data_IF_242341757293
#
_entry.id   IF_242341757293
#
_cell.length_a   1.000
_cell.length_b   1.000
_cell.length_c   1.000
_cell.angle_alpha   90.00
_cell.angle_beta   90.00
_cell.angle_gamma   90.00
#
_symmetry.space_group_name_H-M   'P 1'
#
loop_
_entity.id
_entity.type
_entity.pdbx_description
1 polymer ?
#
# COMPACT_ATOMS: atom_id res chain seq x y z
N UNK A 1 10.18 33.48 -8.98
CA UNK A 1 10.45 32.19 -9.43
C UNK A 1 10.68 30.64 -8.42
N UNK A 2 9.30 29.97 -8.52
CA UNK A 2 9.11 29.54 -6.95
C UNK A 2 9.45 28.07 -7.07
N UNK A 3 10.76 27.75 -6.30
CA UNK A 3 11.40 26.81 -5.72
C UNK A 3 10.36 25.99 -4.98
N UNK A 4 9.21 25.08 -5.47
CA UNK A 4 8.26 24.28 -4.93
C UNK A 4 9.19 23.36 -4.58
N UNK A 5 9.92 23.00 -3.53
CA UNK A 5 9.65 21.61 -2.15
C UNK A 5 9.77 20.63 -3.07
N UNK A 6 10.72 20.03 -3.51
CA UNK A 6 11.05 18.57 -3.67
C UNK A 6 10.29 17.52 -3.28
N UNK A 7 9.52 17.93 -2.16
CA UNK A 7 8.27 16.66 -1.86
C UNK A 7 7.70 15.84 -2.72
N UNK A 8 8.16 14.74 -3.38
CA UNK A 8 6.95 14.15 -4.65
C UNK A 8 5.76 14.17 -3.66
N UNK A 9 4.21 14.30 -4.53
CA UNK A 9 2.96 13.71 -3.68
C UNK A 9 3.14 12.89 -3.03
N UNK A 10 2.15 12.78 -2.10
CA UNK A 10 2.08 11.39 -1.34
C UNK A 10 1.16 10.90 -2.81
N UNK A 11 1.71 9.40 -2.26
CA UNK A 11 0.94 8.07 -3.19
C UNK A 11 -0.30 8.53 -2.97
N UNK A 12 -1.51 8.57 -4.40
CA UNK A 12 -3.06 8.33 -3.84
C UNK A 12 -2.99 7.38 -3.15
N UNK A 13 -4.74 7.35 -2.47
CA UNK A 13 -5.14 6.80 -1.68
C UNK A 13 -4.78 5.12 -2.08
N UNK A 14 -5.50 4.68 -3.56
CA UNK A 14 -5.36 3.98 -4.57
C UNK A 14 -3.95 2.69 -4.47
N UNK A 15 -3.46 3.67 -4.29
CA UNK A 15 -1.84 2.95 -4.13
C UNK A 15 -1.52 2.85 -2.88
N UNK A 16 -1.48 3.30 -1.84
CA UNK A 16 -1.30 3.00 -0.50
C UNK A 16 -2.59 1.79 -0.01
N UNK A 17 -3.86 1.83 -0.44
CA UNK A 17 -4.24 0.00 -0.14
C UNK A 17 -3.69 -0.98 -0.94
N UNK A 18 -3.04 -0.53 -1.87
CA UNK A 18 -2.40 -1.45 -2.73
C UNK A 18 -1.00 -1.81 -2.17
N UNK A 19 -0.04 -0.79 -1.34
CA UNK A 19 1.15 -1.24 -0.94
C UNK A 19 1.01 -1.80 0.35
N UNK A 20 -0.13 -1.39 1.42
CA UNK A 20 -0.51 -2.26 2.46
C UNK A 20 -0.38 -3.84 2.19
N UNK A 21 -1.36 -4.15 1.34
CA UNK A 21 -1.97 -5.20 0.97
C UNK A 21 -0.40 -5.91 0.32
N UNK A 22 0.68 -5.43 -0.35
CA UNK A 22 1.81 -6.26 -1.19
C UNK A 22 1.16 -6.47 -2.13
N UNK A 23 0.01 -5.89 -2.53
CA UNK A 23 -0.70 -6.14 -4.32
C UNK A 23 0.15 -5.41 -5.46
N UNK A 24 1.15 -4.49 -5.10
CA UNK A 24 2.30 -3.87 -5.82
C UNK A 24 2.12 -4.14 -7.01
N UNK A 25 2.72 -5.34 -7.42
CA UNK A 25 3.57 -6.57 -8.35
C UNK A 25 2.45 -6.77 -9.19
N UNK A 26 1.20 -7.43 -8.38
CA UNK A 26 0.07 -7.47 -9.09
C UNK A 26 -0.52 -6.54 -10.10
N UNK A 27 -0.70 -5.34 -9.41
CA UNK A 27 -1.11 -4.21 -9.98
C UNK A 27 -0.68 -3.56 -10.97
N UNK A 28 0.95 -3.37 -11.10
CA UNK A 28 1.65 -2.80 -12.18
C UNK A 28 2.07 -3.99 -13.23
N UNK A 29 1.46 -5.04 -13.05
CA UNK A 29 1.60 -6.27 -13.84
C UNK A 29 0.31 -6.82 -14.75
N UNK A 30 -1.09 -5.67 -14.44
CA UNK A 30 -2.13 -6.05 -15.06
C UNK A 30 -2.47 -5.03 -16.44
N UNK A 31 -2.98 -5.43 -17.45
CA UNK A 31 -3.66 -4.53 -18.24
C UNK A 31 -3.85 -2.82 -17.95
N UNK A 32 -3.90 -2.13 -18.94
CA UNK A 32 -3.91 -0.74 -18.28
C UNK A 32 -5.75 -0.30 -17.86
N UNK A 33 -6.64 -1.22 -18.16
CA UNK A 33 -7.79 -1.40 -17.96
C UNK A 33 -7.93 -1.85 -17.56
N UNK A 34 -7.47 -3.02 -17.04
CA UNK A 34 -7.72 -3.59 -15.42
C UNK A 34 -7.73 -2.77 -14.15
N UNK A 35 -6.13 -1.95 -14.73
CA UNK A 35 -5.52 -1.11 -12.91
C UNK A 35 -6.19 -0.05 -13.17
N UNK A 36 -7.03 0.62 -13.98
CA UNK A 36 -7.91 1.88 -13.94
C UNK A 36 -9.17 1.34 -13.36
N UNK A 37 -10.07 0.26 -13.82
CA UNK A 37 -10.94 -0.36 -13.15
C UNK A 37 -10.90 -0.52 -11.70
N UNK A 38 -9.55 -1.44 -11.56
CA UNK A 38 -9.03 -1.52 -10.03
C UNK A 38 -9.00 -0.25 -9.24
N UNK A 39 -8.48 0.64 -9.59
CA UNK A 39 -8.44 2.25 -9.15
C UNK A 39 -9.93 2.59 -9.17
N UNK A 40 -10.54 3.07 -9.91
CA UNK A 40 -11.95 3.17 -9.83
C UNK A 40 -12.42 2.50 -8.14
N UNK A 41 -12.93 1.29 -8.51
CA UNK A 41 -12.81 0.03 -7.67
C UNK A 41 -12.54 0.11 -6.47
N UNK A 42 -11.64 0.66 -6.11
CA UNK A 42 -10.73 1.13 -4.70
C UNK A 42 -10.96 2.30 -4.08
N UNK A 43 -11.57 2.86 -5.38
CA UNK A 43 -12.00 4.48 -4.66
C UNK A 43 -13.59 4.19 -4.06
N UNK A 44 -14.60 3.61 -4.88
CA UNK A 44 -16.10 3.13 -4.59
C UNK A 44 -16.39 2.15 -3.38
N UNK A 45 -15.15 1.53 -2.79
CA UNK A 45 -15.31 0.55 -1.73
C UNK A 45 -15.29 1.58 -0.25
N UNK A 46 -16.43 1.12 0.36
CA UNK A 46 -16.07 1.82 1.70
C UNK A 46 -15.40 0.79 2.67
N UNK A 47 -14.85 1.33 3.61
CA UNK A 47 -13.02 1.81 4.17
C UNK A 47 -12.05 0.83 3.14
N UNK A 48 -12.24 1.31 1.81
CA UNK A 48 -11.03 1.12 1.24
C UNK A 48 -10.20 2.44 1.42
N UNK A 49 -10.92 3.97 1.54
CA UNK A 49 -10.25 5.06 1.24
C UNK A 49 -9.08 5.30 2.25
N UNK A 50 -8.30 5.96 2.29
CA UNK A 50 -7.17 6.75 3.39
C UNK A 50 -8.27 7.25 4.43
N UNK A 51 -8.22 7.50 5.49
CA UNK A 51 -8.10 8.27 6.53
C UNK A 51 -8.11 9.48 5.96
N UNK A 52 -9.28 10.55 6.26
CA UNK A 52 -8.68 11.71 5.56
C UNK A 52 -8.09 12.27 6.87
N UNK A 53 -7.81 13.59 6.77
CA UNK A 53 -6.97 14.40 7.59
C UNK A 53 -7.18 14.65 9.01
N UNK A 54 -8.89 14.59 9.13
CA UNK A 54 -9.86 15.12 10.48
C UNK A 54 -9.54 13.40 11.12
N UNK A 55 -9.38 12.58 10.35
CA UNK A 55 -9.56 11.26 10.99
C UNK A 55 -8.28 10.99 11.70
N UNK A 56 -7.52 10.89 10.81
CA UNK A 56 -5.78 11.12 11.19
C UNK A 56 -5.17 12.32 12.73
N UNK A 57 -5.89 13.34 12.70
CA UNK A 57 -5.93 14.51 13.41
C UNK A 57 -6.66 13.97 14.86
N UNK A 58 -7.49 13.16 14.70
CA UNK A 58 -8.39 12.47 15.90
C UNK A 58 -7.77 11.45 16.64
N UNK A 59 -7.19 10.71 15.89
CA UNK A 59 -6.61 9.56 16.27
C UNK A 59 -5.25 9.78 16.86
N UNK A 60 -4.31 11.00 16.65
CA UNK A 60 -2.81 11.62 17.08
C UNK A 60 -3.54 12.70 18.32
N UNK A 61 -4.42 13.01 18.36
CA UNK A 61 -5.32 13.72 19.78
C UNK A 61 -5.56 12.73 20.57
N UNK A 62 -6.06 11.33 20.29
CA UNK A 62 -6.76 10.18 21.15
C UNK A 62 -5.27 9.78 21.91
N UNK A 63 -4.24 9.28 20.81
CA UNK A 63 -2.90 8.98 21.18
C UNK A 63 -1.85 9.67 21.99
N UNK A 64 -2.28 11.34 21.72
CA UNK A 64 -1.32 12.25 22.64
C UNK A 64 -2.16 12.63 23.89
N UNK A 65 -3.82 12.75 24.25
CA UNK A 65 -4.50 12.39 25.32
C UNK A 65 -4.00 10.95 26.45
N UNK A 66 -3.93 9.95 25.82
CA UNK A 66 -3.56 8.77 26.52
C UNK A 66 -2.69 8.40 26.90
N UNK A 67 -1.26 9.38 26.31
CA UNK A 67 0.01 9.35 26.81
C UNK A 67 0.00 10.44 28.19
N UNK A 68 -0.84 11.37 28.13
CA UNK A 68 -0.94 12.57 29.19
C UNK A 68 -1.76 12.09 30.24
N UNK A 69 -2.31 11.28 30.44
CA UNK A 69 -3.49 10.87 31.42
C UNK A 69 -2.80 10.36 32.40
N UNK A 70 -3.04 11.00 34.27
CA UNK A 70 -2.60 10.77 35.33
C UNK A 70 -4.05 10.49 36.01
N UNK A 71 -3.65 8.98 36.28
CA UNK A 71 -3.09 8.01 36.04
C UNK A 71 -2.82 7.54 34.67
N UNK A 72 -1.91 7.29 34.48
CA UNK A 72 -1.60 6.57 32.56
C UNK A 72 -2.49 5.61 32.25
N UNK A 73 -2.82 5.82 31.17
CA UNK A 73 -3.75 5.03 30.83
C UNK A 73 -3.57 4.19 29.72
N UNK A 74 -2.94 2.86 30.04
CA UNK A 74 -2.13 2.03 28.54
C UNK A 74 -3.58 1.34 28.18
N UNK A 75 -4.46 1.11 28.32
CA UNK A 75 -5.96 0.65 27.81
C UNK A 75 -6.29 1.25 26.86
N UNK A 76 -6.32 2.46 26.62
CA UNK A 76 -6.89 3.77 25.79
C UNK A 76 -5.35 3.86 25.09
N UNK A 77 -4.68 3.89 24.94
CA UNK A 77 -3.38 3.74 24.02
C UNK A 77 -3.35 2.62 23.25
N UNK A 78 -3.72 1.39 23.55
CA UNK A 78 -4.02 0.31 23.04
C UNK A 78 -4.82 0.36 22.02
N UNK A 79 -6.07 0.68 22.44
CA UNK A 79 -7.47 1.10 22.08
C UNK A 79 -7.17 1.57 20.26
N UNK A 80 -6.34 3.03 20.91
CA UNK A 80 -6.16 3.80 19.41
C UNK A 80 -5.21 2.99 18.49
N UNK A 81 -4.34 2.82 19.14
CA UNK A 81 -3.83 1.83 18.11
C UNK A 81 -4.24 0.34 17.45
N UNK A 82 -5.10 -0.19 18.28
CA UNK A 82 -6.17 -1.14 17.88
C UNK A 82 -6.77 -0.70 16.27
N UNK A 83 -7.42 0.64 16.86
CA UNK A 83 -8.51 0.92 15.81
C UNK A 83 -7.58 1.45 14.11
N UNK A 84 -6.28 1.67 14.82
CA UNK A 84 -5.63 1.89 13.41
C UNK A 84 -4.96 0.93 12.43
N UNK A 85 -4.76 -0.02 13.34
CA UNK A 85 -4.81 -1.79 12.75
C UNK A 85 -5.86 -2.03 11.89
N UNK A 86 -6.99 -2.25 12.64
CA UNK A 86 -8.11 -2.11 12.06
C UNK A 86 -8.76 -1.63 10.61
N UNK A 87 -8.25 -0.57 10.51
CA UNK A 87 -8.13 0.17 9.38
C UNK A 87 -7.42 0.11 8.53
N UNK A 88 -5.69 -0.78 8.80
CA UNK A 88 -5.34 -0.96 7.82
C UNK A 88 -5.48 -2.13 7.06
N UNK A 89 -6.10 -3.31 8.48
CA UNK A 89 -6.52 -5.24 7.77
C UNK A 89 -8.25 -4.79 6.94
N UNK A 90 -8.85 -4.04 7.19
CA UNK A 90 -10.26 -3.78 6.15
C UNK A 90 -9.78 -3.31 5.08
N UNK A 91 -8.79 -2.14 4.44
CA UNK A 91 -8.02 -2.01 3.69
C UNK A 91 -7.24 -3.00 2.71
N UNK A 92 -6.57 -3.53 3.14
CA UNK A 92 -6.31 -4.85 3.03
C UNK A 92 -7.31 -5.64 2.23
N UNK A 93 -8.62 -6.30 3.17
CA UNK A 93 -9.37 -6.87 2.96
C UNK A 93 -9.85 -6.40 1.33
N UNK A 94 -10.28 -5.10 1.39
CA UNK A 94 -10.78 -4.68 0.06
C UNK A 94 -9.95 -5.19 -0.57
N UNK A 95 -8.71 -4.76 -0.41
CA UNK A 95 -8.05 -4.20 -1.83
C UNK A 95 -7.94 -5.98 -2.51
N UNK A 96 -8.03 -6.83 -1.29
CA UNK A 96 -7.86 -8.79 -2.22
C UNK A 96 -8.83 -8.74 -2.65
N UNK A 97 -9.73 -8.28 -2.38
CA UNK A 97 -11.52 -8.68 -2.77
C UNK A 97 -11.32 -7.95 -4.34
N UNK A 98 -10.94 -6.93 -4.80
CA UNK A 98 -11.27 -5.71 -6.05
C UNK A 98 -10.13 -6.28 -6.66
N UNK A 99 -8.62 -6.75 -6.51
CA UNK A 99 -7.48 -8.04 -7.15
C UNK A 99 -8.41 -8.80 -7.53
N UNK A 100 -8.80 -9.67 -6.77
CA UNK A 100 -10.16 -11.15 -7.72
C UNK A 100 -10.64 -10.83 -8.81
N UNK A 101 -11.79 -9.74 -8.16
CA UNK A 101 -12.45 -9.23 -9.29
C UNK A 101 -11.83 -8.92 -10.43
N UNK A 102 -11.11 -8.15 -10.63
CA UNK A 102 -10.71 -8.00 -11.63
C UNK A 102 -9.94 -9.14 -12.26
N UNK A 103 -9.31 -9.90 -11.47
CA UNK A 103 -8.76 -10.94 -12.34
C UNK A 103 -9.94 -12.27 -13.10
N UNK A 104 -11.33 -12.26 -12.39
CA UNK A 104 -12.67 -12.78 -12.83
C UNK A 104 -13.20 -12.07 -14.41
N UNK A 105 -12.87 -10.49 -13.77
CA UNK A 105 -13.40 -9.68 -15.34
C UNK A 105 -12.65 -10.02 -16.38
N UNK A 106 -11.36 -10.34 -16.12
CA UNK A 106 -10.33 -10.94 -17.35
C UNK A 106 -10.58 -11.89 -18.23
N UNK A 107 -10.83 -11.76 -19.64
CA UNK A 107 -10.59 -13.40 -20.79
C UNK A 107 -9.83 -14.14 -20.40
N UNK A 108 -9.45 -15.59 -21.05
CA UNK A 108 -8.79 -16.34 -20.37
C UNK A 108 -7.42 -15.82 -21.66
N UNK A 109 -7.50 -14.82 -22.54
CA UNK A 109 -6.06 -14.38 -23.39
C UNK A 109 -5.24 -13.44 -22.42
N UNK A 110 -6.40 -12.18 -21.88
CA UNK A 110 -5.82 -11.38 -20.90
C UNK A 110 -5.48 -11.94 -19.59
N UNK A 111 -5.87 -12.83 -18.73
CA UNK A 111 -5.33 -13.95 -17.40
C UNK A 111 -4.01 -14.24 -18.33
N UNK A 112 -3.67 -15.10 -19.38
CA UNK A 112 -2.21 -15.54 -19.62
C UNK A 112 -1.33 -14.46 -20.20
N UNK A 113 -1.71 -13.26 -20.53
CA UNK A 113 -1.01 -12.14 -21.40
C UNK A 113 -0.53 -11.73 -19.66
N UNK A 114 -1.34 -11.30 -18.59
CA UNK A 114 -1.23 -10.56 -17.27
C UNK A 114 -0.47 -11.90 -16.64
N UNK A 115 -0.19 -13.04 -16.29
CA UNK A 115 0.66 -13.91 -16.09
C UNK A 115 2.06 -14.02 -16.34
N UNK A 116 2.22 -14.07 -17.51
CA UNK A 116 3.15 -13.93 -18.27
C UNK A 116 4.48 -12.50 -18.08
N UNK A 117 3.46 -11.42 -18.21
CA UNK A 117 4.03 -9.86 -17.73
C UNK A 117 4.36 -10.27 -15.95
N UNK A 118 3.66 -11.04 -14.80
CA UNK A 118 3.82 -11.13 -13.93
C UNK A 118 5.27 -11.58 -13.83
N UNK A 119 5.34 -12.90 -14.40
CA UNK A 119 6.57 -13.99 -14.59
C UNK A 119 7.23 -13.36 -14.62
N UNK A 120 7.87 -12.59 -16.07
CA UNK A 120 8.88 -11.56 -16.39
C UNK A 120 9.77 -10.37 -15.09
N UNK A 121 8.51 -10.10 -14.48
CA UNK A 121 8.96 -9.04 -13.90
C UNK A 121 9.12 -9.38 -12.32
N UNK A 122 8.63 -10.87 -11.70
CA UNK A 122 9.10 -11.37 -10.71
C UNK A 122 10.93 -11.85 -10.88
N UNK A 123 10.71 -12.17 -12.29
CA UNK A 123 12.32 -12.76 -12.75
C UNK A 123 13.74 -11.46 -12.93
N UNK A 124 12.85 -10.11 -12.91
CA UNK A 124 13.80 -9.63 -13.18
C UNK A 124 13.80 -8.66 -11.86
N UNK A 125 12.91 -8.61 -10.80
CA UNK A 125 13.05 -8.35 -9.28
C UNK A 125 14.38 -9.27 -8.55
N UNK A 126 14.05 -10.23 -9.16
CA UNK A 126 14.95 -11.51 -7.97
C UNK A 126 16.24 -11.13 -8.97
N UNK A 127 16.60 -11.08 -10.13
CA UNK A 127 17.82 -10.69 -11.10
C UNK A 127 18.31 -9.76 -10.22
N UNK A 128 17.64 -8.77 -9.64
CA UNK A 128 17.94 -7.56 -9.41
C UNK A 128 18.45 -7.45 -8.12
N UNK A 129 18.14 -8.41 -7.31
CA UNK A 129 18.33 -8.14 -5.73
C UNK A 129 19.88 -8.12 -5.95
N UNK A 130 20.46 -7.36 -5.04
CA UNK A 130 21.63 -6.99 -4.55
C UNK A 130 22.73 -8.37 -4.44
N UNK A 131 23.28 -9.09 -5.43
CA UNK A 131 24.22 -9.95 -4.91
C UNK A 131 25.09 -9.55 -3.84
N UNK A 132 25.15 -10.47 -2.14
CA UNK A 132 25.77 -10.08 -1.12
C UNK A 132 26.95 -9.27 -1.29
N UNK A 133 27.15 -8.22 -0.30
CA UNK A 133 28.47 -7.17 -0.44
C UNK A 133 29.37 -8.26 -0.58
N UNK A 134 30.38 -8.30 -1.05
CA UNK A 134 31.76 -8.67 -1.37
C UNK A 134 32.42 -8.90 -0.46
N UNK A 135 32.36 -9.47 0.22
CA UNK A 135 33.36 -9.80 1.96
C UNK A 135 34.60 -9.73 1.28
N UNK A 136 34.82 -7.94 0.89
CA UNK A 136 36.79 -8.05 0.79
C UNK A 136 36.67 -6.17 0.08
N UNK A 137 36.57 -5.30 1.34
CA UNK A 137 36.52 -4.01 1.25
C UNK A 137 38.05 -3.71 0.57
N UNK A 138 38.37 -3.46 -0.77
CA UNK A 138 39.07 -2.42 -1.19
C UNK A 138 38.80 -1.37 -1.99
N UNK A 139 39.34 -0.08 -1.53
CA UNK A 139 38.80 1.16 -2.41
C UNK A 139 39.68 0.85 -3.32
N UNK A 140 39.44 1.77 -4.69
CA UNK A 140 40.15 0.86 -6.33
C UNK A 140 40.07 2.98 -6.01
N UNK A 141 41.54 3.80 -6.55
CA UNK A 141 41.96 4.43 -6.67
C UNK A 141 41.14 6.07 -7.23
#
# INVERSE_FOLDING_TARGET
RDIRDGRRPPPSPDRTVLRDGGFMPFFDAMPREARDRMTAALREQEGGGMPDRAALAADLREFVAALRAEPFAPEALAAVLEAQHARVEARVVAGRTVLVEQIVAMTPAERIEFADTLEARFRDALSRAPGKPDRDGRPGD
#
